data_IF_314042353034
#
_entry.id   IF_314042353034
#
_cell.length_a   1.000
_cell.length_b   1.000
_cell.length_c   1.000
_cell.angle_alpha   90.00
_cell.angle_beta   90.00
_cell.angle_gamma   90.00
#
_symmetry.space_group_name_H-M   'P 1'
#
loop_
_entity.id
_entity.type
_entity.pdbx_description
1 polymer ?
#
# COMPACT_ATOMS: atom_id res chain seq x y z
N UNK A 1 5.01 32.63 -7.17
CA UNK A 1 6.09 31.06 -6.87
C UNK A 1 5.40 30.26 -6.20
N UNK A 2 4.69 29.26 -6.99
CA UNK A 2 4.26 28.15 -6.17
C UNK A 2 4.64 27.60 -5.18
N UNK A 3 3.94 27.04 -4.17
CA UNK A 3 4.45 26.65 -2.88
C UNK A 3 4.52 24.79 -3.38
N UNK A 4 6.29 24.70 -2.97
CA UNK A 4 6.39 23.16 -3.48
C UNK A 4 6.42 22.49 -2.23
N UNK A 5 5.21 22.22 -1.49
CA UNK A 5 4.52 21.24 -0.72
C UNK A 5 3.18 21.21 -0.97
N UNK A 6 2.71 20.67 -2.28
CA UNK A 6 1.76 19.66 -2.84
C UNK A 6 1.54 18.59 -2.18
N UNK A 7 1.52 17.85 -0.95
CA UNK A 7 0.66 17.10 -0.84
C UNK A 7 1.18 15.33 -1.50
N UNK A 8 2.12 15.09 -0.79
CA UNK A 8 3.07 13.45 -1.00
C UNK A 8 1.88 12.56 -0.22
N UNK A 9 0.56 12.64 -0.04
CA UNK A 9 0.17 12.02 0.76
C UNK A 9 -1.06 10.53 0.29
N UNK A 10 -0.27 9.73 0.49
CA UNK A 10 -1.19 8.38 0.70
C UNK A 10 -2.38 8.30 1.54
N UNK A 11 -3.46 8.35 0.58
CA UNK A 11 -4.68 8.71 1.21
C UNK A 11 -5.41 7.50 1.19
N UNK A 12 -6.33 7.34 2.08
CA UNK A 12 -6.97 6.58 1.77
C UNK A 12 -8.29 6.50 0.36
N UNK A 13 -8.35 5.38 -0.49
CA UNK A 13 -8.80 5.46 -1.40
C UNK A 13 -10.08 4.72 -1.59
N UNK A 14 -11.28 4.77 -1.18
CA UNK A 14 -12.59 4.24 -1.04
C UNK A 14 -12.73 2.82 -1.93
N UNK A 15 -12.72 1.68 -2.32
CA UNK A 15 -13.61 0.60 -2.98
C UNK A 15 -14.28 0.25 -2.99
N UNK A 16 -15.27 -0.14 -3.66
CA UNK A 16 -16.83 -0.67 -3.54
C UNK A 16 -16.16 -1.87 -3.52
N UNK A 17 -16.81 -2.89 -2.68
CA UNK A 17 -16.96 -4.68 -3.09
C UNK A 17 -17.76 -4.80 -2.14
N UNK A 18 -18.36 -6.02 -2.89
CA UNK A 18 -19.55 -6.84 -2.00
C UNK A 18 -19.25 -7.48 -0.52
N UNK A 19 -20.01 -7.79 0.31
CA UNK A 19 -19.33 -8.00 1.80
C UNK A 19 -19.13 -9.72 1.79
N UNK A 20 -19.63 -10.39 0.92
CA UNK A 20 -19.97 -11.86 0.99
C UNK A 20 -18.11 -11.62 0.47
N UNK A 21 -17.84 -11.53 -0.79
CA UNK A 21 -16.87 -10.83 -1.13
C UNK A 21 -15.56 -10.91 -0.27
N UNK A 22 -15.52 -9.01 -0.14
CA UNK A 22 -14.76 -8.92 1.26
C UNK A 22 -14.49 -9.96 2.55
N UNK A 23 -15.27 -10.56 3.22
CA UNK A 23 -15.23 -11.29 3.96
C UNK A 23 -14.17 -12.86 3.62
N UNK A 24 -14.84 -13.54 2.18
CA UNK A 24 -13.87 -14.41 1.99
C UNK A 24 -12.40 -14.10 1.54
N UNK A 25 -12.00 -12.88 1.17
CA UNK A 25 -11.11 -12.38 0.59
C UNK A 25 -9.56 -12.19 1.87
N UNK A 26 -10.92 -12.00 3.01
CA UNK A 26 -9.80 -11.58 4.49
C UNK A 26 -9.76 -13.10 5.19
N UNK A 27 -10.68 -13.84 4.91
CA UNK A 27 -10.46 -15.06 5.68
C UNK A 27 -9.53 -15.83 4.67
N UNK A 28 -8.96 -15.92 3.49
CA UNK A 28 -8.23 -16.28 2.46
C UNK A 28 -6.45 -15.81 3.15
N UNK A 29 -6.60 -14.50 3.25
CA UNK A 29 -5.40 -13.60 3.47
C UNK A 29 -4.95 -13.55 4.79
N UNK A 30 -5.92 -14.23 5.54
CA UNK A 30 -5.66 -14.44 7.08
C UNK A 30 -5.24 -15.62 7.59
N UNK A 31 -5.48 -16.55 6.32
CA UNK A 31 -4.98 -18.03 6.59
C UNK A 31 -3.19 -17.85 5.80
N UNK A 32 -3.00 -17.05 4.99
CA UNK A 32 -1.65 -16.64 5.00
C UNK A 32 -0.71 -15.80 5.59
N UNK A 33 -1.42 -15.27 6.28
CA UNK A 33 -0.48 -14.72 7.69
C UNK A 33 -0.19 -13.07 7.12
N UNK A 34 -1.10 -12.82 6.09
CA UNK A 34 -1.08 -11.18 5.99
C UNK A 34 -2.54 -10.42 6.28
N UNK A 35 -2.59 -9.54 6.20
CA UNK A 35 -3.67 -8.35 5.69
C UNK A 35 -4.45 -8.11 4.60
N UNK A 36 -5.18 -7.78 5.04
CA UNK A 36 -6.01 -7.62 3.49
C UNK A 36 -5.92 -6.12 2.61
N UNK A 37 -5.26 -5.16 3.21
CA UNK A 37 -4.30 -3.62 2.72
C UNK A 37 -3.39 -4.37 2.35
N UNK A 38 -2.07 -5.45 2.91
CA UNK A 38 -0.84 -5.36 2.30
C UNK A 38 -1.10 -6.37 1.16
N UNK A 39 -2.12 -7.43 1.29
CA UNK A 39 -2.25 -8.24 -0.17
C UNK A 39 -2.73 -7.45 -1.21
N UNK A 40 -3.52 -7.18 -0.68
CA UNK A 40 -4.34 -5.60 -2.05
C UNK A 40 -3.47 -4.51 -2.66
N UNK A 41 -2.20 -4.28 -1.83
CA UNK A 41 -1.20 -3.51 -2.39
C UNK A 41 0.02 -4.83 -2.93
N UNK A 42 -0.05 -5.60 -2.78
CA UNK A 42 0.84 -6.68 -3.21
C UNK A 42 0.25 -7.30 -4.84
N UNK A 43 -1.06 -7.45 -4.43
CA UNK A 43 -1.86 -7.83 -5.85
C UNK A 43 -1.83 -6.72 -6.84
N UNK A 44 -1.65 -4.87 -6.39
CA UNK A 44 -1.25 -4.26 -7.28
C UNK A 44 0.05 -4.20 -7.66
N UNK A 45 1.22 -4.38 -6.82
CA UNK A 45 2.36 -3.91 -7.53
C UNK A 45 2.34 -5.12 -8.71
N UNK A 46 2.14 -6.64 -8.20
CA UNK A 46 2.44 -7.38 -9.39
C UNK A 46 2.01 -7.06 -10.51
N UNK A 47 0.61 -6.91 -10.59
CA UNK A 47 -0.15 -6.38 -12.04
C UNK A 47 0.38 -5.36 -12.71
N UNK A 48 1.03 -4.61 -11.87
CA UNK A 48 2.03 -3.22 -12.52
C UNK A 48 3.22 -3.91 -12.94
N UNK A 49 4.37 -4.63 -12.46
CA UNK A 49 5.05 -5.06 -12.68
C UNK A 49 5.11 -6.20 -13.88
N UNK A 50 3.99 -6.88 -14.07
CA UNK A 50 3.56 -8.22 -15.15
C UNK A 50 2.72 -7.25 -16.37
N UNK A 51 2.15 -6.48 -16.33
CA UNK A 51 1.15 -5.78 -17.23
C UNK A 51 1.47 -4.35 -17.55
N UNK A 52 2.06 -3.54 -16.59
CA UNK A 52 2.19 -2.05 -16.93
C UNK A 52 3.37 -1.73 -18.04
N UNK A 53 3.11 0.08 -18.37
CA UNK A 53 3.81 0.28 -19.31
C UNK A 53 4.88 0.23 -18.29
N UNK A 54 6.06 1.41 -19.69
CA UNK A 54 7.02 2.09 -18.26
C UNK A 54 7.10 2.91 -17.44
N UNK A 55 6.14 3.78 -17.71
CA UNK A 55 5.63 4.78 -17.17
C UNK A 55 4.77 4.41 -15.64
N UNK A 56 3.99 3.17 -16.11
CA UNK A 56 3.32 2.45 -14.51
C UNK A 56 4.54 1.82 -13.82
N UNK A 57 5.18 1.32 -14.41
CA UNK A 57 6.93 1.15 -13.17
C UNK A 57 7.44 2.15 -13.05
N UNK A 58 7.68 2.88 -13.54
CA UNK A 58 8.38 4.88 -12.42
C UNK A 58 7.66 5.09 -11.60
N UNK A 59 5.84 4.91 -11.75
CA UNK A 59 5.28 5.14 -10.73
C UNK A 59 5.23 4.47 -9.88
N UNK A 60 5.13 2.83 -9.73
CA UNK A 60 5.65 1.83 -9.07
C UNK A 60 6.81 2.51 -8.12
N UNK A 61 8.34 2.87 -8.41
CA UNK A 61 9.50 2.62 -8.18
C UNK A 61 9.18 4.23 -7.46
N UNK A 62 8.33 5.34 -7.69
CA UNK A 62 8.10 6.15 -6.93
C UNK A 62 7.38 6.26 -6.00
N UNK A 63 6.06 5.07 -6.06
CA UNK A 63 5.59 4.59 -4.89
C UNK A 63 6.17 3.78 -3.47
N UNK A 64 6.86 2.99 -4.18
CA UNK A 64 7.85 2.16 -3.40
C UNK A 64 8.92 3.16 -2.61
N UNK A 65 9.45 3.83 -3.01
CA UNK A 65 10.09 4.86 -2.37
C UNK A 65 9.68 5.61 -1.31
N UNK A 66 8.66 6.20 -1.56
CA UNK A 66 7.43 7.17 -0.85
C UNK A 66 7.25 6.15 0.22
N UNK A 67 6.57 4.91 0.21
CA UNK A 67 6.35 4.18 1.16
C UNK A 67 7.50 3.27 2.45
N UNK A 68 8.69 3.55 1.59
CA UNK A 68 10.03 3.33 2.18
C UNK A 68 10.27 4.05 3.13
N UNK A 69 10.28 5.52 2.85
CA UNK A 69 10.68 6.54 3.70
C UNK A 69 9.83 6.84 5.00
N UNK A 70 8.43 6.53 4.75
CA UNK A 70 7.65 6.68 5.80
C UNK A 70 7.75 5.58 6.23
N UNK A 71 8.27 4.41 6.35
CA UNK A 71 8.37 3.12 7.74
C UNK A 71 9.85 3.76 7.95
N UNK A 72 10.72 3.62 7.26
CA UNK A 72 11.95 4.36 8.21
C UNK A 72 11.18 5.64 9.26
N UNK A 73 10.76 6.60 8.97
CA UNK A 73 9.91 7.49 9.94
C UNK A 73 9.34 6.78 10.68
N UNK A 74 8.37 5.92 10.58
CA UNK A 74 8.15 4.94 11.85
C UNK A 74 8.09 4.43 12.53
N UNK A 75 9.45 4.07 12.21
CA UNK A 75 10.28 3.20 13.17
C UNK A 75 11.06 3.92 14.29
N UNK A 76 10.51 5.02 14.88
CA UNK A 76 10.82 5.31 15.89
C UNK A 76 9.85 5.37 17.66
N UNK A 77 8.68 4.49 17.17
CA UNK A 77 8.48 3.87 18.31
C UNK A 77 8.74 2.70 19.50
N UNK A 78 9.34 2.95 20.27
CA UNK A 78 10.07 2.49 21.51
C UNK A 78 8.48 1.45 21.92
N UNK A 79 8.58 0.27 22.35
CA UNK A 79 7.57 -0.79 22.77
C UNK A 79 7.66 0.04 23.69
N UNK A 80 6.33 0.58 24.76
CA UNK A 80 6.14 0.23 26.14
C UNK A 80 6.54 -1.00 26.74
N UNK A 81 8.20 -1.03 27.55
CA UNK A 81 7.83 -1.76 28.42
C UNK A 81 6.79 -1.53 29.61
N UNK A 82 6.00 -2.50 29.84
CA UNK A 82 5.25 -2.95 31.20
C UNK A 82 5.75 -4.22 31.42
#
# INVERSE_FOLDING_TARGET
MADASEERTTRVRPIRVPDPLWTAYGNVVARRGSNRTEALMEAMRQDIRKNGTDEDKALLDEAERELAERRSRKGGRPRKTE
#
